data_IF_754095968269
#
_entry.id   IF_754095968269
#
_cell.length_a   1.000
_cell.length_b   1.000
_cell.length_c   1.000
_cell.angle_alpha   90.00
_cell.angle_beta   90.00
_cell.angle_gamma   90.00
#
_symmetry.space_group_name_H-M   'P 1'
#
loop_
_entity.id
_entity.type
_entity.pdbx_description
1 polymer ?
#
# COMPACT_ATOMS: atom_id res chain seq x y z
N UNK A 1 10.41 16.49 5.09
CA UNK A 1 10.27 16.32 6.00
C UNK A 1 10.87 16.90 7.65
N UNK A 2 10.38 17.52 8.58
CA UNK A 2 10.75 17.66 9.57
C UNK A 2 11.12 16.48 10.51
N UNK A 3 12.06 16.48 11.60
CA UNK A 3 12.70 15.39 12.69
C UNK A 3 11.33 14.72 12.83
N UNK A 4 11.48 13.66 12.78
CA UNK A 4 10.65 12.63 13.56
C UNK A 4 10.97 11.38 14.68
N UNK A 5 10.06 11.16 15.79
CA UNK A 5 10.77 10.30 16.44
C UNK A 5 11.12 8.99 16.38
N UNK A 6 10.47 8.95 15.18
CA UNK A 6 11.60 7.08 14.33
C UNK A 6 12.99 7.57 13.85
N UNK A 7 13.08 9.15 13.26
CA UNK A 7 14.58 9.69 12.76
C UNK A 7 14.38 10.99 12.76
N UNK A 8 15.46 11.10 14.05
CA UNK A 8 15.28 12.75 15.06
C UNK A 8 16.17 13.58 13.96
N UNK A 9 16.47 13.43 12.69
CA UNK A 9 17.18 14.65 11.63
C UNK A 9 16.14 14.71 10.74
N UNK A 10 16.35 16.11 9.59
CA UNK A 10 15.81 16.40 8.60
C UNK A 10 15.93 15.43 7.67
N UNK A 11 14.67 14.93 6.88
CA UNK A 11 15.03 13.90 5.64
C UNK A 11 13.92 14.21 4.61
N UNK A 12 14.34 13.58 3.64
CA UNK A 12 13.14 13.44 2.85
C UNK A 12 12.02 12.27 3.05
N UNK A 13 11.13 12.50 2.41
CA UNK A 13 9.66 11.16 2.15
C UNK A 13 9.75 11.17 0.63
N UNK A 14 9.86 9.90 0.43
CA UNK A 14 9.08 9.42 -1.03
C UNK A 14 7.56 9.81 -1.40
N UNK A 15 7.51 10.27 -2.44
CA UNK A 15 6.25 11.01 -2.65
C UNK A 15 4.81 9.68 -2.36
N UNK A 16 3.99 10.03 -1.76
CA UNK A 16 2.59 9.44 -1.00
C UNK A 16 1.31 9.77 -1.18
N UNK A 17 0.57 9.83 -1.30
CA UNK A 17 -0.79 9.97 -0.92
C UNK A 17 -1.68 8.94 -0.67
N UNK A 18 -2.81 9.44 -0.10
CA UNK A 18 -4.02 9.01 0.43
C UNK A 18 -4.34 7.89 -0.31
N UNK A 19 -4.10 7.91 -2.25
CA UNK A 19 -3.88 6.66 -2.77
C UNK A 19 -3.27 5.43 -3.53
N UNK A 20 -2.01 5.90 -2.63
CA UNK A 20 -0.50 5.51 -2.85
C UNK A 20 -0.29 3.77 -1.96
N UNK A 21 -0.45 3.33 -3.26
CA UNK A 21 -0.62 1.52 -3.02
C UNK A 21 1.27 0.95 -2.75
N UNK A 22 1.52 1.79 -3.49
CA UNK A 22 3.38 1.69 -3.62
C UNK A 22 4.21 2.93 -3.36
N UNK A 23 5.26 2.89 -2.85
CA UNK A 23 6.20 4.15 -3.22
C UNK A 23 7.30 4.20 -3.55
N UNK A 24 8.49 5.06 -3.56
CA UNK A 24 9.15 4.81 -4.10
C UNK A 24 9.86 5.95 -5.44
N UNK A 25 10.88 5.68 -6.30
CA UNK A 25 11.16 6.19 -7.05
C UNK A 25 10.42 6.14 -8.74
N UNK A 26 9.81 6.45 -9.66
CA UNK A 26 8.90 6.08 -10.48
C UNK A 26 10.52 6.53 -11.74
N UNK A 27 10.82 5.68 -12.17
CA UNK A 27 11.85 5.52 -13.03
C UNK A 27 11.35 4.38 -14.12
N UNK A 28 12.03 5.07 -15.22
CA UNK A 28 12.20 4.20 -16.48
C UNK A 28 12.90 3.39 -16.50
N UNK A 29 12.24 1.98 -16.45
CA UNK A 29 13.37 1.11 -16.68
C UNK A 29 14.69 0.99 -17.30
N UNK A 30 14.56 1.64 -18.32
CA UNK A 30 15.64 1.36 -19.46
C UNK A 30 16.69 2.54 -19.32
N UNK A 31 16.27 3.44 -18.37
CA UNK A 31 17.39 4.30 -17.44
C UNK A 31 17.49 4.56 -15.87
N UNK A 32 17.18 3.27 -15.23
CA UNK A 32 17.09 2.88 -14.04
C UNK A 32 18.32 3.81 -13.28
N UNK A 33 19.93 3.19 -13.79
CA UNK A 33 21.03 2.88 -13.29
C UNK A 33 21.70 4.63 -13.53
N UNK A 34 21.28 5.20 -14.31
CA UNK A 34 21.89 6.54 -14.53
C UNK A 34 21.12 7.23 -14.03
N UNK A 35 19.62 7.61 -13.72
CA UNK A 35 18.58 8.18 -13.11
C UNK A 35 18.75 8.28 -11.22
N UNK A 36 19.15 7.08 -11.17
CA UNK A 36 19.32 6.74 -9.32
C UNK A 36 21.03 7.20 -9.15
N UNK A 37 21.91 6.91 -9.90
CA UNK A 37 23.14 7.50 -9.83
C UNK A 37 23.38 9.43 -9.72
N UNK A 38 21.94 9.67 -10.55
CA UNK A 38 22.14 11.64 -10.04
C UNK A 38 21.22 11.35 -8.90
N UNK A 39 19.68 10.94 -8.81
CA UNK A 39 18.93 11.30 -7.59
C UNK A 39 20.08 10.69 -6.35
N UNK A 40 21.45 9.99 -6.04
CA UNK A 40 21.72 9.24 -5.29
C UNK A 40 22.80 9.97 -5.06
N UNK A 41 23.90 10.83 -6.46
CA UNK A 41 24.51 12.04 -6.09
C UNK A 41 23.47 13.22 -5.44
N UNK A 42 22.80 13.59 -6.05
CA UNK A 42 22.08 14.44 -5.34
C UNK A 42 22.11 14.55 -4.04
N UNK A 43 21.18 13.89 -3.22
CA UNK A 43 21.20 13.69 -2.14
C UNK A 43 22.03 13.46 -1.07
N UNK A 44 23.35 13.19 -1.69
CA UNK A 44 24.18 12.73 -0.59
C UNK A 44 24.95 13.99 -0.73
N UNK A 45 25.24 14.58 -1.94
CA UNK A 45 26.34 15.86 -1.43
C UNK A 45 25.98 17.09 -0.35
N UNK A 46 27.64 17.23 0.13
CA UNK A 46 27.64 18.00 1.32
C UNK A 46 26.98 18.94 1.28
N UNK A 47 26.25 19.67 0.37
CA UNK A 47 25.81 20.85 0.80
C UNK A 47 23.99 20.82 1.34
N UNK A 48 23.37 19.16 1.19
CA UNK A 48 22.44 18.97 1.31
C UNK A 48 22.18 19.02 2.74
N UNK A 49 20.93 19.54 3.22
CA UNK A 49 20.33 19.79 4.91
C UNK A 49 20.16 18.42 4.95
N UNK A 50 19.55 17.23 4.34
CA UNK A 50 18.81 15.58 4.52
C UNK A 50 19.87 14.84 5.02
N UNK A 51 19.45 13.82 6.19
CA UNK A 51 20.18 12.60 6.70
C UNK A 51 19.91 11.53 5.96
N UNK A 52 18.69 11.58 5.74
CA UNK A 52 17.64 10.04 4.90
C UNK A 52 16.72 10.57 4.17
N UNK A 53 16.41 9.22 3.34
CA UNK A 53 15.01 9.48 2.72
C UNK A 53 14.30 8.33 3.05
N UNK A 54 12.95 8.51 3.44
CA UNK A 54 12.27 8.00 3.75
C UNK A 54 11.24 6.95 2.62
N UNK A 55 11.28 5.49 2.66
CA UNK A 55 10.45 4.93 2.09
C UNK A 55 8.99 4.23 2.19
N UNK A 56 8.21 4.30 2.09
CA UNK A 56 7.36 3.58 2.69
C UNK A 56 6.37 2.45 1.78
N UNK A 57 5.81 1.62 1.99
CA UNK A 57 5.24 1.05 1.16
C UNK A 57 5.89 0.01 -0.25
N UNK A 58 6.84 -0.17 -0.14
CA UNK A 58 8.00 -0.66 -1.49
C UNK A 58 8.26 -2.00 -1.25
N UNK A 59 7.92 -2.79 -2.28
CA UNK A 59 8.27 -3.94 -3.07
C UNK A 59 9.99 -3.99 -2.93
N UNK A 60 10.55 -5.28 -2.36
CA UNK A 60 12.04 -5.30 -2.12
C UNK A 60 12.68 -5.10 -3.61
N UNK A 61 11.88 -6.11 -4.44
CA UNK A 61 12.24 -6.19 -5.89
C UNK A 61 12.81 -4.88 -6.54
N UNK A 62 11.35 -3.86 -6.00
CA UNK A 62 11.66 -2.10 -6.75
C UNK A 62 12.72 -1.62 -6.13
N UNK A 63 13.42 -2.06 -5.24
CA UNK A 63 14.50 -0.70 -4.60
C UNK A 63 15.78 -1.05 -4.35
N UNK A 64 15.86 -2.64 -4.15
CA UNK A 64 16.72 -3.06 -4.30
C UNK A 64 17.46 -3.86 -5.44
N UNK A 65 18.14 -3.47 -6.49
CA UNK A 65 18.77 -3.71 -7.92
C UNK A 65 20.25 -3.66 -7.43
N UNK A 66 20.88 -4.90 -8.00
CA UNK A 66 22.03 -5.25 -7.71
C UNK A 66 23.02 -3.86 -8.02
N UNK A 67 22.93 -3.45 -8.76
CA UNK A 67 22.94 -1.89 -9.06
C UNK A 67 23.20 -0.85 -8.58
N UNK A 68 21.99 -0.74 -8.06
CA UNK A 68 21.23 0.66 -7.27
C UNK A 68 22.07 -0.15 -5.65
N UNK A 69 22.24 -1.15 -4.94
CA UNK A 69 22.76 -1.30 -3.93
C UNK A 69 24.44 -1.47 -3.93
N UNK A 70 25.06 -1.87 -5.04
CA UNK A 70 26.04 -1.05 -5.35
C UNK A 70 26.55 0.23 -5.09
N UNK A 71 25.66 0.63 -6.15
CA UNK A 71 25.98 2.44 -6.25
C UNK A 71 25.26 3.49 -4.50
N UNK A 72 24.81 2.43 -3.90
CA UNK A 72 23.83 3.37 -2.57
C UNK A 72 25.49 2.94 -1.99
N UNK A 73 26.10 1.75 -1.67
CA UNK A 73 27.29 1.50 -0.55
C UNK A 73 28.31 2.80 -1.30
N UNK A 74 28.69 2.50 -2.33
CA UNK A 74 30.03 3.79 -2.59
C UNK A 74 29.52 5.03 -2.54
N UNK A 75 28.30 5.68 -2.51
CA UNK A 75 27.91 6.84 -1.82
C UNK A 75 27.41 7.01 0.13
N UNK A 76 28.10 5.99 0.65
CA UNK A 76 28.01 5.96 1.96
C UNK A 76 26.71 5.86 2.47
N UNK A 77 25.80 5.33 1.59
CA UNK A 77 24.05 5.27 1.96
C UNK A 77 23.78 3.83 2.34
N UNK A 78 23.07 3.84 3.27
CA UNK A 78 22.48 2.67 4.15
C UNK A 78 21.48 2.56 4.06
N UNK A 79 20.69 1.55 3.70
CA UNK A 79 19.26 0.98 4.07
C UNK A 79 19.05 0.54 5.52
N UNK A 80 17.92 0.79 6.02
CA UNK A 80 17.26 0.17 7.59
C UNK A 80 16.23 -0.43 7.35
N UNK A 81 15.73 -1.09 7.44
CA UNK A 81 14.18 -1.96 7.18
C UNK A 81 13.52 -1.76 8.69
N UNK A 82 12.45 -0.76 8.64
CA UNK A 82 11.86 -0.41 9.63
C UNK A 82 10.58 -1.13 10.33
N UNK A 83 9.90 -2.20 8.69
CA UNK A 83 8.73 -2.85 9.43
C UNK A 83 8.86 -3.48 7.75
N UNK A 84 8.29 -5.01 7.70
CA UNK A 84 8.05 -5.82 6.77
C UNK A 84 6.70 -6.32 7.22
N UNK A 85 6.09 -6.61 5.97
CA UNK A 85 4.60 -7.28 6.18
C UNK A 85 4.10 -8.07 4.73
N UNK A 86 3.26 -8.52 4.70
CA UNK A 86 2.74 -9.26 3.17
C UNK A 86 1.25 -8.78 3.01
N UNK A 87 1.26 -8.61 1.39
CA UNK A 87 0.24 -8.35 1.04
C UNK A 87 0.06 -9.36 0.44
N UNK A 88 -1.59 -9.75 0.17
CA UNK A 88 -2.10 -11.03 -0.29
C UNK A 88 -2.21 -10.49 -2.22
N UNK A 89 -1.54 -11.29 -2.73
CA UNK A 89 -1.16 -11.56 -4.20
C UNK A 89 -1.78 -12.84 -4.84
N UNK A 90 -2.37 -12.21 -6.17
CA UNK A 90 -2.55 -13.63 -7.29
C UNK A 90 -1.81 -13.42 -8.39
N UNK A 91 -1.48 -14.93 -9.02
CA UNK A 91 -0.66 -15.09 -9.98
C UNK A 91 -1.78 -15.68 -10.80
N UNK A 92 -2.13 -15.09 -11.97
CA UNK A 92 -2.91 -15.88 -13.01
C UNK A 92 -2.31 -16.72 -13.67
N UNK A 93 -1.01 -16.91 -13.72
CA UNK A 93 -0.75 -18.47 -14.88
C UNK A 93 -0.78 -19.48 -13.40
N UNK A 94 -0.91 -18.95 -12.31
CA UNK A 94 -0.38 -20.15 -11.82
C UNK A 94 -1.37 -20.71 -10.73
N UNK A 95 -3.10 -20.00 -11.46
CA UNK A 95 -4.35 -20.12 -10.23
C UNK A 95 -4.94 -21.17 -11.32
N UNK A 96 -5.13 -21.90 -10.44
CA UNK A 96 -5.49 -23.39 -10.28
C UNK A 96 -7.29 -23.04 -10.88
N UNK A 97 -8.32 -23.68 -11.70
CA UNK A 97 -9.32 -23.34 -11.83
C UNK A 97 -10.18 -23.65 -10.79
N UNK A 98 -10.13 -23.93 -9.43
CA UNK A 98 -10.97 -23.93 -8.46
C UNK A 98 -10.42 -23.40 -7.08
N UNK A 99 -10.46 -21.95 -7.33
CA UNK A 99 -9.99 -21.79 -5.90
C UNK A 99 -10.72 -21.75 -4.66
N UNK A 100 -12.26 -22.03 -4.67
CA UNK A 100 -12.96 -22.39 -3.51
C UNK A 100 -12.52 -24.30 -3.08
N UNK A 101 -11.97 -25.25 -3.99
CA UNK A 101 -10.86 -26.24 -3.31
C UNK A 101 -9.92 -26.07 -2.54
N UNK A 102 -9.56 -24.68 -2.79
CA UNK A 102 -8.32 -24.34 -1.36
C UNK A 102 -8.85 -23.75 -1.05
N UNK A 103 -10.00 -23.27 0.08
CA UNK A 103 -10.14 -22.78 0.48
C UNK A 103 -10.73 -23.89 1.76
N UNK A 104 -10.87 -23.81 3.08
CA UNK A 104 -11.68 -24.39 4.34
C UNK A 104 -12.79 -24.96 3.61
N UNK A 105 -13.08 -25.95 4.35
CA UNK A 105 -14.47 -26.43 4.33
C UNK A 105 -15.94 -25.61 5.17
N UNK A 106 -15.69 -25.20 6.19
CA UNK A 106 -15.76 -23.59 6.59
C UNK A 106 -16.10 -22.56 5.60
N UNK A 107 -15.44 -22.14 5.24
CA UNK A 107 -15.74 -20.93 4.47
C UNK A 107 -16.08 -21.46 2.90
N UNK A 108 -15.88 -22.63 2.17
CA UNK A 108 -16.38 -22.99 0.87
C UNK A 108 -18.47 -23.34 1.41
N UNK A 109 -18.45 -24.10 2.88
CA UNK A 109 -19.76 -24.06 3.15
C UNK A 109 -20.55 -22.83 3.22
N UNK A 110 -19.72 -21.44 4.31
CA UNK A 110 -20.25 -20.44 3.72
C UNK A 110 -20.22 -19.39 2.66
N UNK A 111 -19.18 -19.83 2.00
CA UNK A 111 -19.51 -18.85 0.29
C UNK A 111 -21.31 -19.67 -0.22
N UNK A 112 -20.94 -20.92 -0.56
CA UNK A 112 -22.11 -21.31 -1.00
C UNK A 112 -23.25 -21.38 -0.69
N UNK A 113 -23.42 -21.05 1.07
CA UNK A 113 -24.59 -20.66 1.50
C UNK A 113 -24.87 -19.19 1.54
N UNK A 114 -23.91 -18.16 1.24
CA UNK A 114 -24.38 -16.93 1.09
C UNK A 114 -24.62 -16.42 -0.52
N UNK A 115 -24.55 -17.26 -1.36
CA UNK A 115 -24.56 -17.17 -3.09
C UNK A 115 -25.84 -17.61 -2.87
N UNK A 116 -25.99 -18.73 -2.42
CA UNK A 116 -27.42 -19.12 -2.38
C UNK A 116 -28.63 -17.87 -1.78
N UNK A 117 -28.52 -18.04 -0.84
CA UNK A 117 -29.07 -16.84 0.69
C UNK A 117 -29.71 -15.60 -0.56
N UNK A 118 -28.67 -15.08 -1.55
CA UNK A 118 -28.54 -14.43 -2.68
C UNK A 118 -29.40 -14.37 -3.54
N UNK A 119 -29.33 -15.96 -4.11
CA UNK A 119 -29.99 -16.17 -5.22
C UNK A 119 -31.48 -16.34 -4.91
N UNK A 120 -31.94 -16.67 -3.84
CA UNK A 120 -32.80 -16.92 -3.16
C UNK A 120 -34.25 -15.66 -3.15
N UNK A 121 -33.16 -14.32 -3.30
CA UNK A 121 -33.88 -13.59 -3.32
C UNK A 121 -33.69 -12.54 -4.55
N UNK A 122 -32.99 -13.47 -5.78
CA UNK A 122 -33.00 -12.61 -7.28
C UNK A 122 -31.82 -13.07 -7.85
N UNK A 123 -32.22 -12.82 -9.44
CA UNK A 123 -30.95 -13.19 -10.07
C UNK A 123 -29.00 -12.62 -9.58
N UNK A 124 -28.65 -13.37 -9.87
CA UNK A 124 -27.49 -13.39 -9.11
C UNK A 124 -26.32 -13.18 -10.52
N UNK A 125 -25.94 -12.25 -11.16
CA UNK A 125 -24.79 -12.15 -12.23
C UNK A 125 -23.72 -11.06 -11.69
N UNK A 126 -22.77 -11.59 -12.56
CA UNK A 126 -20.87 -11.15 -11.97
C UNK A 126 -20.08 -11.16 -13.47
N UNK A 127 -19.77 -9.67 -13.42
CA UNK A 127 -19.18 -9.09 -14.74
C UNK A 127 -17.85 -8.40 -14.22
N UNK A 128 -16.69 -9.03 -15.81
CA UNK A 128 -15.27 -7.99 -15.39
C UNK A 128 -15.67 -7.31 -16.46
N UNK A 129 -15.59 -6.28 -16.27
CA UNK A 129 -16.29 -4.90 -17.18
C UNK A 129 -14.62 -4.06 -17.37
N UNK A 130 -14.33 -4.23 -18.34
CA UNK A 130 -13.57 -3.47 -19.45
C UNK A 130 -13.09 -3.31 -20.44
N UNK A 131 -12.33 -2.44 -21.26
CA UNK A 131 -11.97 -1.38 -22.83
C UNK A 131 -13.41 -1.10 -23.32
N UNK A 132 -14.68 -0.82 -22.96
CA UNK A 132 -15.84 -0.24 -23.55
C UNK A 132 -15.54 1.27 -23.53
N UNK A 133 -16.29 1.87 -24.55
CA UNK A 133 -16.30 3.23 -25.01
C UNK A 133 -16.56 4.22 -23.68
N UNK A 134 -17.13 3.47 -22.75
CA UNK A 134 -17.37 4.23 -21.35
C UNK A 134 -17.85 3.35 -20.62
N UNK A 135 -16.76 3.09 -19.52
CA UNK A 135 -16.86 2.80 -18.19
C UNK A 135 -17.44 3.58 -16.70
N UNK A 136 -17.83 5.28 -17.69
CA UNK A 136 -18.31 6.01 -16.88
C UNK A 136 -19.25 5.65 -15.75
N UNK A 137 -20.11 4.97 -16.27
CA UNK A 137 -21.39 3.91 -15.52
C UNK A 137 -20.68 3.36 -14.48
N UNK A 138 -19.55 2.40 -14.97
CA UNK A 138 -18.97 1.46 -13.80
C UNK A 138 -18.05 2.59 -12.59
N UNK A 139 -17.85 3.29 -12.94
CA UNK A 139 -17.06 4.65 -12.32
C UNK A 139 -17.74 4.74 -11.12
N UNK A 140 -19.54 5.61 -11.92
CA UNK A 140 -20.18 6.09 -10.92
C UNK A 140 -20.70 5.14 -9.81
N UNK A 141 -21.31 3.97 -10.66
CA UNK A 141 -21.90 3.12 -9.73
C UNK A 141 -20.69 2.71 -8.47
N UNK A 142 -19.24 2.75 -9.06
CA UNK A 142 -18.23 2.01 -7.72
C UNK A 142 -18.71 3.00 -6.69
N UNK A 143 -18.24 4.58 -7.43
CA UNK A 143 -18.15 5.84 -6.02
C UNK A 143 -19.60 5.95 -5.05
N UNK A 144 -20.73 5.32 -5.93
CA UNK A 144 -21.85 5.12 -5.32
C UNK A 144 -21.49 4.21 -4.13
N UNK A 145 -21.47 3.18 -4.46
CA UNK A 145 -21.07 1.92 -3.90
C UNK A 145 -20.15 1.93 -2.87
N UNK A 146 -18.97 2.71 -2.60
CA UNK A 146 -17.85 3.22 -2.01
C UNK A 146 -18.25 4.17 -1.11
N UNK A 147 -19.03 4.86 -1.29
CA UNK A 147 -20.02 5.69 -0.54
C UNK A 147 -20.62 5.18 0.50
N UNK A 148 -21.32 4.04 0.07
CA UNK A 148 -22.86 3.34 1.14
C UNK A 148 -22.20 2.83 2.23
N UNK A 149 -20.74 2.45 2.19
CA UNK A 149 -19.84 1.46 3.20
C UNK A 149 -19.48 2.86 4.78
N UNK A 150 -18.34 1.83 5.05
CA UNK A 150 -17.93 2.24 6.34
C UNK A 150 -17.56 3.81 5.87
N UNK A 151 -16.68 3.97 4.36
CA UNK A 151 -15.63 5.42 4.39
C UNK A 151 -16.63 6.26 3.82
N UNK A 152 -17.97 6.15 3.67
CA UNK A 152 -18.88 7.47 3.74
C UNK A 152 -19.00 7.61 5.03
N UNK A 153 -19.66 7.07 5.97
CA UNK A 153 -19.23 7.22 7.53
C UNK A 153 -18.36 7.69 8.12
N UNK A 154 -17.31 7.69 7.72
CA UNK A 154 -16.07 8.14 8.57
C UNK A 154 -15.83 9.35 7.33
N UNK A 155 -16.46 10.03 6.11
CA UNK A 155 -15.59 10.68 5.63
C UNK A 155 -14.93 10.70 4.48
N UNK A 156 -14.13 9.62 4.53
CA UNK A 156 -13.30 9.09 4.08
C UNK A 156 -13.19 8.32 2.15
N UNK A 157 -14.71 8.43 2.13
CA UNK A 157 -14.59 7.88 0.57
C UNK A 157 -14.20 8.70 -0.15
N UNK A 158 -14.53 8.48 -1.96
CA UNK A 158 -14.02 9.50 -3.22
C UNK A 158 -15.36 10.45 -3.17
N UNK A 159 -16.46 9.85 -2.66
CA UNK A 159 -17.42 11.27 -2.87
C UNK A 159 -17.21 12.34 -1.92
N UNK A 160 -17.04 12.09 -0.79
CA UNK A 160 -16.60 12.79 0.52
C UNK A 160 -15.93 13.73 0.23
N UNK A 161 -15.19 13.66 -0.79
CA UNK A 161 -14.49 15.12 -1.39
C UNK A 161 -14.28 15.30 -2.77
N UNK A 162 -15.03 16.36 -3.30
CA UNK A 162 -15.34 16.77 -5.00
C UNK A 162 -13.76 16.76 -5.29
N UNK A 163 -12.52 16.62 -4.81
CA UNK A 163 -11.04 16.70 -6.13
C UNK A 163 -10.90 15.16 -5.96
N UNK A 164 -11.15 14.02 -4.90
CA UNK A 164 -10.78 13.14 -4.86
C UNK A 164 -11.69 12.40 -5.68
N UNK A 165 -13.42 12.57 -6.11
CA UNK A 165 -14.23 12.30 -7.12
C UNK A 165 -13.16 12.68 -8.40
N UNK A 166 -12.83 14.01 -8.09
CA UNK A 166 -12.50 14.26 -10.14
C UNK A 166 -11.41 13.26 -10.01
N UNK A 167 -10.25 12.91 -9.24
CA UNK A 167 -8.97 12.48 -9.77
C UNK A 167 -9.75 10.92 -9.52
N UNK A 168 -10.55 10.53 -9.42
CA UNK A 168 -10.87 9.14 -9.42
C UNK A 168 -11.45 8.99 -11.21
N UNK A 169 -11.92 9.69 -11.13
CA UNK A 169 -12.67 9.69 -13.00
C UNK A 169 -11.39 10.03 -13.81
N UNK A 170 -10.54 11.02 -13.28
CA UNK A 170 -9.64 11.16 -14.08
C UNK A 170 -8.63 9.96 -14.50
N UNK A 171 -8.77 9.27 -13.27
CA UNK A 171 -7.74 8.13 -13.54
C UNK A 171 -8.39 7.37 -14.41
N UNK A 172 -9.89 6.65 -13.55
CA UNK A 172 -10.51 5.86 -14.75
C UNK A 172 -10.67 6.07 -16.29
N UNK A 173 -10.99 7.58 -16.76
CA UNK A 173 -10.74 7.44 -18.28
C UNK A 173 -9.48 7.46 -18.80
N UNK A 174 -8.32 8.15 -17.70
CA UNK A 174 -6.88 8.01 -17.95
C UNK A 174 -6.39 6.58 -18.38
N UNK A 175 -6.68 5.64 -17.68
CA UNK A 175 -6.07 4.24 -17.97
C UNK A 175 -7.45 3.39 -18.40
N UNK A 176 -8.58 4.06 -19.02
CA UNK A 176 -9.16 2.86 -19.86
C UNK A 176 -9.11 3.74 -21.56
N UNK A 177 -8.54 4.59 -21.54
CA UNK A 177 -7.93 4.76 -23.27
C UNK A 177 -7.14 4.02 -23.69
N UNK A 178 -6.35 3.40 -22.61
CA UNK A 178 -4.93 2.42 -22.80
C UNK A 178 -5.84 0.85 -22.27
N UNK A 179 -6.95 0.66 -22.28
CA UNK A 179 -7.15 -0.50 -21.75
C UNK A 179 -7.00 -1.16 -20.58
N UNK A 180 -6.48 -0.08 -19.69
CA UNK A 180 -5.35 -0.39 -18.15
C UNK A 180 -6.29 -0.31 -16.88
N UNK A 181 -7.53 -0.56 -16.89
CA UNK A 181 -8.45 -0.67 -16.05
C UNK A 181 -9.53 -1.53 -16.30
N UNK A 182 -10.06 -1.92 -15.11
CA UNK A 182 -11.56 -2.66 -15.14
C UNK A 182 -11.76 -2.41 -13.62
N UNK A 183 -13.17 -2.55 -13.72
CA UNK A 183 -14.14 -3.83 -12.81
C UNK A 183 -14.98 -4.57 -12.41
N UNK A 184 -14.89 -5.16 -11.73
CA UNK A 184 -15.48 -6.64 -10.84
C UNK A 184 -17.13 -6.57 -10.44
N UNK A 185 -17.71 -6.86 -10.68
CA UNK A 185 -19.21 -6.45 -10.61
C UNK A 185 -19.95 -7.40 -10.10
N UNK A 186 -20.30 -7.56 -9.02
CA UNK A 186 -21.07 -8.58 -8.63
C UNK A 186 -22.87 -7.75 -8.65
N UNK A 187 -23.79 -8.11 -8.85
CA UNK A 187 -25.18 -7.62 -9.39
C UNK A 187 -26.55 -8.62 -8.91
N UNK A 188 -27.23 -8.36 -8.38
CA UNK A 188 -28.22 -8.55 -8.10
C UNK A 188 -29.89 -7.99 -8.24
N UNK A 189 -30.43 -8.61 -9.73
CA UNK A 189 -31.39 -8.41 -10.54
C UNK A 189 -31.31 -6.86 -11.55
N UNK A 190 -29.75 -7.09 -11.76
CA UNK A 190 -29.35 -6.15 -12.89
C UNK A 190 -28.72 -4.69 -12.01
N UNK A 191 -28.81 -4.72 -10.65
CA UNK A 191 -27.90 -3.69 -10.09
C UNK A 191 -26.78 -4.15 -9.50
N UNK A 192 -25.68 -3.67 -9.62
CA UNK A 192 -24.12 -3.56 -8.75
C UNK A 192 -24.46 -3.46 -7.09
N UNK A 193 -24.28 -4.60 -6.41
CA UNK A 193 -24.25 -4.75 -5.24
C UNK A 193 -23.06 -4.57 -4.23
N UNK A 194 -21.79 -4.98 -5.34
CA UNK A 194 -20.46 -5.12 -4.82
C UNK A 194 -19.49 -4.87 -6.04
N UNK A 195 -18.60 -3.82 -6.06
CA UNK A 195 -17.76 -3.29 -7.21
C UNK A 195 -16.32 -3.61 -6.72
N UNK A 196 -15.49 -3.96 -7.25
CA UNK A 196 -13.95 -3.21 -7.10
C UNK A 196 -13.09 -2.63 -8.43
N UNK A 197 -12.40 -1.19 -8.30
CA UNK A 197 -11.43 -0.74 -9.44
C UNK A 197 -10.70 -1.55 -9.51
N UNK A 198 -9.91 -1.66 -10.60
CA UNK A 198 -8.15 -2.18 -10.51
C UNK A 198 -7.81 -1.32 -11.59
N UNK A 199 -6.74 -1.38 -11.07
CA UNK A 199 -5.60 -0.63 -12.25
C UNK A 199 -4.31 -1.28 -12.74
N UNK A 200 -4.24 -1.29 -14.16
CA UNK A 200 -3.01 -2.22 -15.05
C UNK A 200 -1.95 -1.44 -14.64
N UNK A 201 -0.71 -1.96 -14.36
CA UNK A 201 0.50 -1.02 -14.37
C UNK A 201 1.51 -2.22 -15.13
N UNK A 202 2.00 -2.40 -16.31
CA UNK A 202 3.07 -3.01 -17.21
C UNK A 202 2.21 -4.56 -17.35
N UNK A 203 2.90 -5.31 -16.20
CA UNK A 203 2.07 -7.06 -16.51
C UNK A 203 1.48 -6.74 -14.87
N UNK A 204 1.26 -5.71 -13.96
CA UNK A 204 0.93 -6.35 -12.95
C UNK A 204 -1.02 -5.47 -12.84
N UNK A 205 -1.44 -6.30 -11.84
CA UNK A 205 -2.70 -5.31 -11.66
C UNK A 205 -3.18 -4.94 -10.31
N UNK A 206 -3.34 -4.01 -9.90
CA UNK A 206 -3.85 -3.10 -8.63
C UNK A 206 -4.97 -3.46 -8.02
N UNK A 207 -5.44 -3.97 -6.63
CA UNK A 207 -6.84 -3.80 -6.46
C UNK A 207 -7.07 -2.15 -6.07
N UNK A 208 -7.70 -1.57 -6.80
CA UNK A 208 -7.63 -0.11 -5.94
C UNK A 208 -8.19 0.10 -4.88
N UNK A 209 -9.66 0.40 -5.48
CA UNK A 209 -10.52 0.00 -4.23
C UNK A 209 -11.82 -0.92 -4.65
N UNK A 210 -12.30 -1.08 -3.47
CA UNK A 210 -13.66 -2.16 -3.19
C UNK A 210 -14.90 -0.79 -2.51
N UNK A 211 -15.99 -0.88 -2.94
CA UNK A 211 -17.21 -0.71 -2.46
C UNK A 211 -18.45 -1.81 -2.64
N UNK A 212 -19.48 -1.61 -1.69
CA UNK A 212 -20.71 -2.76 -1.84
C UNK A 212 -21.92 -1.88 -1.10
N UNK A 213 -23.28 -2.34 -1.28
CA UNK A 213 -24.09 -1.55 -0.95
C UNK A 213 -24.78 -2.97 0.79
N UNK A 214 -24.51 -2.19 1.62
CA UNK A 214 -24.58 -2.30 3.05
C UNK A 214 -26.11 -3.20 3.25
N UNK A 215 -26.52 -3.15 2.54
CA UNK A 215 -28.35 -3.98 2.79
C UNK A 215 -28.04 -5.09 2.86
N UNK A 216 -27.05 -5.39 1.82
CA UNK A 216 -26.70 -6.93 1.44
C UNK A 216 -25.42 -7.82 2.38
N UNK A 217 -25.23 -6.88 3.22
CA UNK A 217 -23.85 -7.10 4.08
C UNK A 217 -24.05 -8.66 4.84
N UNK A 218 -25.03 -9.16 5.17
CA UNK A 218 -25.56 -10.46 5.74
C UNK A 218 -25.14 -11.69 4.51
N UNK A 219 -24.76 -11.42 3.39
CA UNK A 219 -24.41 -12.38 2.29
C UNK A 219 -22.91 -11.64 1.90
N UNK A 220 -22.42 -11.11 2.70
CA UNK A 220 -20.87 -10.72 2.49
C UNK A 220 -20.82 -10.32 1.12
N UNK A 221 -21.68 -9.24 0.16
CA UNK A 221 -21.10 -9.16 -0.93
C UNK A 221 -19.70 -8.59 -1.83
N UNK A 222 -18.56 -8.01 -0.69
CA UNK A 222 -17.39 -8.27 -0.82
C UNK A 222 -16.67 -9.55 -1.30
N UNK A 223 -17.12 -10.40 -0.38
CA UNK A 223 -16.41 -11.47 -0.03
C UNK A 223 -17.25 -12.27 -1.71
N UNK A 224 -18.08 -12.34 -2.06
CA UNK A 224 -18.72 -12.93 -2.90
C UNK A 224 -18.07 -12.32 -4.61
N UNK A 225 -17.70 -11.41 -4.49
CA UNK A 225 -17.36 -10.56 -5.50
C UNK A 225 -15.80 -10.92 -5.92
N UNK A 226 -15.20 -11.04 -4.84
CA UNK A 226 -13.73 -11.58 -4.67
C UNK A 226 -13.48 -13.47 -5.49
N UNK A 227 -14.05 -13.56 -4.41
CA UNK A 227 -14.34 -15.18 -4.90
C UNK A 227 -14.48 -15.64 -6.47
N UNK A 228 -15.61 -15.06 -6.62
CA UNK A 228 -16.16 -14.84 -8.45
C UNK A 228 -14.96 -14.28 -9.43
N UNK A 229 -14.13 -13.63 -8.99
CA UNK A 229 -13.09 -12.97 -9.28
C UNK A 229 -11.51 -14.01 -9.39
N UNK A 230 -11.62 -14.64 -8.32
CA UNK A 230 -10.30 -15.37 -8.24
C UNK A 230 -10.87 -16.67 -8.95
N UNK A 231 -12.12 -16.80 -9.25
CA UNK A 231 -12.23 -18.44 -10.20
C UNK A 231 -12.77 -18.06 -11.61
N UNK A 232 -12.12 -16.69 -12.05
CA UNK A 232 -12.37 -16.29 -13.49
C UNK A 232 -10.66 -15.55 -13.76
N UNK A 233 -9.88 -15.60 -12.85
CA UNK A 233 -8.75 -14.86 -12.89
C UNK A 233 -7.83 -15.16 -14.16
N UNK A 234 -7.92 -16.75 -14.25
CA UNK A 234 -7.30 -17.33 -15.34
C UNK A 234 -7.78 -15.58 -16.83
N UNK A 235 -8.96 -15.37 -16.76
CA UNK A 235 -9.14 -14.60 -17.84
C UNK A 235 -7.92 -13.35 -17.97
N UNK A 236 -7.35 -13.16 -17.13
CA UNK A 236 -6.05 -11.87 -17.26
C UNK A 236 -4.63 -12.68 -16.97
N UNK A 237 -4.33 -14.11 -17.70
CA UNK A 237 -3.74 -14.42 -18.18
C UNK A 237 -2.32 -14.18 -18.71
N UNK A 238 -2.00 -12.70 -19.07
CA UNK A 238 -1.14 -11.76 -19.93
C UNK A 238 -0.99 -10.98 -18.77
N UNK A 239 -1.31 -11.05 -17.68
CA UNK A 239 -0.73 -10.25 -16.34
C UNK A 239 0.11 -11.63 -15.52
N UNK A 240 1.48 -11.16 -15.07
CA UNK A 240 1.80 -11.85 -14.38
C UNK A 240 1.19 -12.06 -12.87
N UNK A 241 0.89 -10.56 -12.48
CA UNK A 241 0.29 -10.74 -10.78
C UNK A 241 -0.95 -9.82 -10.58
N UNK A 242 -1.83 -10.22 -9.95
CA UNK A 242 -2.55 -8.93 -9.28
C UNK A 242 -2.63 -8.59 -7.42
N UNK A 243 -2.14 -7.54 -7.63
CA UNK A 243 -1.39 -7.03 -6.18
C UNK A 243 -3.08 -6.54 -5.07
N UNK A 244 -3.59 -7.31 -4.16
CA UNK A 244 -4.34 -6.91 -3.72
C UNK A 244 -4.99 -5.65 -2.80
N UNK A 245 -3.47 -4.53 -2.71
CA UNK A 245 -3.47 -3.64 -2.57
C UNK A 245 -3.79 -3.51 -0.93
N UNK A 246 -4.14 -4.71 -0.60
CA UNK A 246 -4.59 -4.65 1.18
C UNK A 246 -4.33 -4.42 2.10
N UNK A 247 -4.43 -4.02 3.39
CA UNK A 247 -3.87 -3.82 4.90
C UNK A 247 -3.31 -5.04 5.26
N UNK A 248 -2.24 -5.18 6.13
CA UNK A 248 -1.89 -6.77 6.66
C UNK A 248 -3.20 -7.39 7.39
N UNK A 249 -4.56 -6.69 7.83
CA UNK A 249 -5.35 -7.17 8.41
C UNK A 249 -6.41 -7.70 7.99
N UNK A 250 -6.62 -7.40 6.87
CA UNK A 250 -8.05 -7.59 5.07
C UNK A 250 -7.97 -9.07 5.09
N UNK A 251 -9.34 -9.35 4.84
CA UNK A 251 -9.81 -10.47 4.61
C UNK A 251 -9.66 -11.18 3.26
N UNK A 252 -8.77 -10.27 2.78
CA UNK A 252 -7.92 -10.87 1.62
C UNK A 252 -7.38 -11.66 1.33
N UNK A 253 -6.59 -11.75 2.70
CA UNK A 253 -5.21 -12.51 3.13
C UNK A 253 -5.69 -14.01 3.68
N UNK A 254 -7.08 -14.03 3.75
CA UNK A 254 -7.49 -15.49 4.11
C UNK A 254 -7.93 -16.01 2.75
N UNK A 255 -8.50 -15.33 1.88
CA UNK A 255 -8.70 -15.63 0.08
C UNK A 255 -8.16 -16.02 -0.63
N UNK A 256 -6.90 -14.92 -1.25
CA UNK A 256 -5.88 -14.48 -2.08
C UNK A 256 -4.12 -15.36 -1.30
N UNK A 257 -3.96 -16.43 -1.69
CA UNK A 257 -3.12 -17.50 -1.08
C UNK A 257 -1.71 -16.81 -1.52
N UNK A 258 -1.40 -16.11 -2.47
CA UNK A 258 0.27 -15.82 -3.02
C UNK A 258 0.41 -14.52 -2.07
N UNK A 259 1.57 -14.75 -1.55
CA UNK A 259 2.46 -13.52 -0.93
C UNK A 259 3.21 -12.52 -1.32
N UNK A 260 3.48 -11.05 -1.31
CA UNK A 260 4.30 -10.55 -1.83
C UNK A 260 4.77 -9.38 -0.23
N UNK A 261 6.31 -9.46 -0.23
CA UNK A 261 6.84 -8.74 0.56
C UNK A 261 7.15 -7.27 0.24
N UNK A 262 6.18 -6.77 1.44
CA UNK A 262 6.31 -5.15 1.38
C UNK A 262 7.34 -4.85 2.70
N UNK A 263 7.93 -4.21 2.49
CA UNK A 263 8.99 -2.73 3.25
C UNK A 263 8.51 -1.67 3.54
N UNK A 264 9.24 -1.35 4.68
CA UNK A 264 9.24 0.14 4.80
C UNK A 264 10.92 0.41 5.89
N UNK A 265 11.01 1.36 5.19
CA UNK A 265 12.34 1.96 5.61
C UNK A 265 13.01 2.59 5.29
N UNK A 266 13.93 3.49 6.02
CA UNK A 266 14.88 4.77 5.38
C UNK A 266 16.25 4.21 4.92
N UNK A 267 17.05 4.96 3.92
CA UNK A 267 18.13 5.32 3.51
C UNK A 267 18.77 6.32 4.42
N UNK A 268 19.81 6.39 5.19
CA UNK A 268 21.05 7.38 5.60
C UNK A 268 21.37 7.69 4.40
N UNK A 269 22.08 9.17 4.96
CA UNK A 269 23.17 9.29 3.57
C UNK A 269 24.10 10.11 4.82
N UNK A 270 24.11 10.19 5.83
CA UNK A 270 25.25 10.72 6.63
C UNK A 270 25.42 9.56 7.51
N UNK A 271 26.70 9.54 8.03
CA UNK A 271 27.13 8.97 9.61
C UNK A 271 26.24 9.76 10.55
N UNK A 272 25.65 10.74 11.03
CA UNK A 272 25.29 10.99 11.49
C UNK A 272 23.69 10.87 11.65
N UNK A 273 22.99 10.57 10.50
CA UNK A 273 22.14 9.64 10.23
C UNK A 273 21.98 8.51 10.32
N UNK A 274 22.80 7.70 10.36
CA UNK A 274 22.96 6.56 11.19
C UNK A 274 23.86 6.09 12.24
N UNK A 275 24.09 6.98 13.03
CA UNK A 275 24.06 7.00 14.46
C UNK A 275 23.04 7.02 15.01
N UNK A 276 22.29 8.49 14.73
CA UNK A 276 20.94 8.85 15.17
C UNK A 276 19.47 7.65 14.87
N UNK A 277 19.93 7.03 13.53
CA UNK A 277 18.65 5.79 13.71
C UNK A 277 19.26 4.83 14.44
N UNK A 278 20.12 4.39 14.81
CA UNK A 278 20.82 3.15 15.59
C UNK A 278 20.70 3.47 16.72
N UNK A 279 20.62 4.75 17.39
CA UNK A 279 20.54 5.16 18.98
C UNK A 279 19.15 5.24 19.10
N UNK A 280 17.93 5.43 18.04
CA UNK A 280 16.46 5.20 18.36
C UNK A 280 16.33 3.74 18.61
N UNK A 281 16.74 2.86 17.50
CA UNK A 281 16.26 1.59 17.27
C UNK A 281 16.49 1.22 18.74
N UNK A 282 18.26 1.35 19.37
CA UNK A 282 18.21 0.97 20.61
C UNK A 282 17.75 1.14 21.78
N UNK A 283 16.86 2.69 21.68
CA UNK A 283 16.12 3.07 22.94
C UNK A 283 14.76 2.30 22.63
N UNK A 284 14.14 2.24 21.54
CA UNK A 284 12.88 0.99 21.03
C UNK A 284 12.95 -0.46 21.49
N UNK A 285 14.59 -1.07 21.44
CA UNK A 285 14.52 -1.97 21.97
C UNK A 285 14.17 -2.33 23.63
N UNK A 286 15.02 -1.18 24.10
CA UNK A 286 15.04 -1.14 25.96
C UNK A 286 13.76 -1.45 26.04
N UNK A 287 12.69 -0.07 25.37
CA UNK A 287 11.27 -0.18 26.08
C UNK A 287 10.38 -1.16 25.58
N UNK A 288 10.98 -2.02 24.39
CA UNK A 288 9.83 -3.37 24.24
C UNK A 288 10.48 -4.11 25.22
N UNK A 289 12.14 -4.12 25.69
CA UNK A 289 12.18 -5.57 26.85
C UNK A 289 11.94 -4.80 28.18
N UNK A 290 11.66 -3.61 28.81
CA UNK A 290 11.44 -3.43 30.04
C UNK A 290 10.15 -3.32 29.73
N UNK A 291 9.22 -2.87 29.06
CA UNK A 291 7.52 -2.25 29.40
C UNK A 291 6.73 -3.38 28.56
N UNK A 292 7.36 -4.76 27.97
CA UNK A 292 6.61 -5.87 27.72
C UNK A 292 5.47 -5.37 26.22
N UNK A 293 5.18 -3.82 25.72
CA UNK A 293 4.67 -3.30 24.90
C UNK A 293 3.35 -2.72 25.53
N UNK A 294 3.16 -2.56 26.65
CA UNK A 294 1.96 -2.29 27.18
C UNK A 294 2.31 -0.94 27.53
N UNK A 295 1.34 -0.05 26.79
CA UNK A 295 1.25 1.34 27.13
C UNK A 295 1.29 1.84 28.15
N UNK A 296 2.56 2.11 28.59
CA UNK A 296 2.64 2.88 29.78
C UNK A 296 2.54 4.44 29.52
N UNK A 297 1.63 4.75 30.28
CA UNK A 297 1.64 6.90 30.40
C UNK A 297 3.17 7.75 30.12
N UNK A 298 3.01 8.09 28.93
CA UNK A 298 4.24 8.43 28.57
C UNK A 298 5.25 9.70 29.03
N UNK A 299 4.65 9.94 30.26
CA UNK A 299 5.18 11.51 31.29
C UNK A 299 6.61 11.32 31.36
N UNK A 300 6.73 10.00 32.24
CA UNK A 300 7.56 9.84 33.15
C UNK A 300 9.16 9.19 32.23
N UNK A 301 8.95 8.43 31.19
CA UNK A 301 9.94 8.31 30.04
C UNK A 301 10.10 9.25 29.05
N UNK A 302 9.37 10.64 29.16
CA UNK A 302 9.71 12.00 28.09
C UNK A 302 10.33 12.86 28.59
N UNK A 303 10.04 12.89 30.36
CA UNK A 303 11.05 13.95 30.78
C UNK A 303 12.50 13.78 30.75
N UNK A 304 12.66 12.33 30.73
CA UNK A 304 14.10 11.83 30.18
C UNK A 304 14.69 12.10 29.16
N UNK A 305 13.73 11.67 28.11
CA UNK A 305 14.03 12.12 26.98
C UNK A 305 13.72 13.28 26.13
N UNK A 306 13.59 14.43 26.57
CA UNK A 306 13.68 16.10 26.24
C UNK A 306 14.79 16.41 26.81
N UNK A 307 15.19 15.75 28.53
CA UNK A 307 16.00 16.35 29.05
C UNK A 307 17.47 15.70 27.96
N UNK A 308 17.75 14.46 27.41
CA UNK A 308 18.70 14.01 26.44
C UNK A 308 18.52 14.56 25.09
N UNK A 309 17.46 14.80 24.82
CA UNK A 309 17.36 15.54 23.55
C UNK A 309 17.69 17.03 23.24
N UNK A 310 17.25 17.30 24.33
CA UNK A 310 17.84 18.93 24.91
C UNK A 310 19.46 18.78 25.14
N UNK A 311 19.99 18.12 26.01
CA UNK A 311 21.39 18.47 25.87
C UNK A 311 21.82 17.52 24.47
N UNK A 312 21.89 16.62 23.90
CA UNK A 312 21.85 16.46 21.93
C UNK A 312 21.89 17.46 21.26
N UNK A 313 20.02 18.34 21.56
CA UNK A 313 20.35 19.62 21.02
C UNK A 313 21.73 20.33 21.02
N UNK A 314 21.82 20.32 22.64
CA UNK A 314 22.83 21.34 23.13
C UNK A 314 24.29 21.21 22.71
N UNK A 315 24.80 20.03 22.56
CA UNK A 315 25.94 19.34 22.54
C UNK A 315 26.04 19.59 20.70
N UNK A 316 25.36 19.20 19.95
CA UNK A 316 25.30 19.62 18.44
C UNK A 316 25.22 21.16 18.20
N UNK A 317 24.72 22.53 19.11
CA UNK A 317 24.84 23.75 19.16
C UNK A 317 26.20 23.70 19.29
N UNK A 318 26.71 23.23 20.22
CA UNK A 318 28.20 23.70 20.35
C UNK A 318 29.03 23.20 19.48
N UNK A 319 28.91 22.62 19.14
CA UNK A 319 29.65 21.66 18.05
C UNK A 319 29.91 22.52 16.91
N UNK A 320 28.52 23.58 16.00
CA UNK A 320 28.79 23.75 15.70
C UNK A 320 29.06 24.95 15.59
N UNK A 321 29.27 25.79 16.79
CA UNK A 321 29.86 27.13 17.45
C UNK A 321 31.41 27.20 17.10
N UNK A 322 32.00 25.51 17.54
CA UNK A 322 33.66 25.21 17.37
C UNK A 322 34.11 24.92 16.21
N UNK A 323 33.71 24.71 15.31
CA UNK A 323 33.77 24.51 13.84
C UNK A 323 33.88 25.96 13.05
N UNK A 324 33.59 26.83 13.48
CA UNK A 324 33.85 28.41 12.79
C UNK A 324 34.95 29.07 13.28
#
# INVERSE_FOLDING_TARGET
QKPTRKFPLPHLLAFETVHSYLSGFLIDKDHTDRVLELIYGYVTNSNQPWHGLKVNNVAPDLIFSTEGNMLAKERGMNWTTLSTWHRAVAYPAEQNEQILSSLSKQQQKNYRKRLRGLEEIGRVDWYLVSGEESLERSADEFIRLEHMGWKGEEGTSLYSNPDHTRFFRDVVAGFNREKRVYFTELALNDRTISSTSNLISGRGAFAFKIGWDPTYTKFSPGILNEIQFMERLNSLSDLEFVDSCAEPNSYLNELWTGRREIIKGIYTFTKLGQLALNFVGSIMNVKRAFFGGKKVASMSFYLVFEFYLNELAVILTVSQWVLQ
#
